data_IF_318768243314
#
_entry.id   IF_318768243314
#
_cell.length_a   1.000
_cell.length_b   1.000
_cell.length_c   1.000
_cell.angle_alpha   90.00
_cell.angle_beta   90.00
_cell.angle_gamma   90.00
#
_symmetry.space_group_name_H-M   'P 1'
#
loop_
_entity.id
_entity.type
_entity.pdbx_description
1 polymer ?
#
# COMPACT_ATOMS: atom_id res chain seq x y z
N UNK A 1 -13.36 -10.09 -12.86
CA UNK A 1 -12.13 -9.87 -12.17
C UNK A 1 -11.60 -8.41 -12.86
N UNK A 2 -11.01 -7.38 -12.16
CA UNK A 2 -9.86 -5.89 -13.21
C UNK A 2 -8.94 -5.97 -12.14
N UNK A 3 -7.75 -5.89 -12.94
CA UNK A 3 -6.55 -6.23 -12.37
C UNK A 3 -5.92 -5.07 -12.53
N UNK A 4 -5.34 -4.27 -11.53
CA UNK A 4 -4.75 -3.52 -11.58
C UNK A 4 -3.33 -3.28 -10.84
N UNK A 5 -2.23 -3.26 -11.20
CA UNK A 5 -0.85 -2.86 -10.85
C UNK A 5 -0.32 -1.63 -10.70
N UNK A 6 0.87 -1.76 -9.35
CA UNK A 6 1.41 -0.36 -9.86
C UNK A 6 2.59 -0.46 -10.25
N UNK A 7 3.71 1.10 -10.72
CA UNK A 7 5.20 0.26 -10.83
C UNK A 7 6.13 0.01 -10.18
N UNK A 8 7.23 -1.08 -10.31
CA UNK A 8 8.19 -1.66 -9.79
C UNK A 8 8.73 -0.37 -8.77
N UNK A 9 8.73 -0.67 -8.09
CA UNK A 9 9.18 0.56 -6.83
C UNK A 9 10.61 0.20 -6.60
N UNK A 10 11.74 0.87 -6.21
CA UNK A 10 13.08 0.39 -5.78
C UNK A 10 13.53 1.04 -4.25
N UNK A 11 13.47 0.02 -3.32
CA UNK A 11 13.15 0.00 -1.85
C UNK A 11 14.71 0.02 -1.61
N UNK A 12 15.90 1.32 -0.95
CA UNK A 12 16.57 0.91 -0.32
C UNK A 12 17.04 0.38 0.91
N UNK A 13 16.59 -0.87 1.33
CA UNK A 13 16.10 -1.97 2.08
C UNK A 13 15.87 -2.97 2.26
N UNK A 14 16.53 -4.15 2.53
CA UNK A 14 16.67 -5.77 2.11
C UNK A 14 14.87 -6.38 2.76
N UNK A 15 15.13 -7.16 1.53
CA UNK A 15 13.15 -7.57 1.05
C UNK A 15 13.08 -8.21 2.67
N UNK A 16 14.06 -8.43 3.50
CA UNK A 16 13.43 -9.01 4.87
C UNK A 16 13.02 -8.22 5.47
N UNK A 17 13.44 -6.77 5.49
CA UNK A 17 13.49 -6.00 6.65
C UNK A 17 11.66 -5.16 6.24
N UNK A 18 11.83 -5.40 4.45
CA UNK A 18 10.42 -4.56 3.96
C UNK A 18 9.17 -5.44 4.36
N UNK A 19 9.63 -6.95 4.16
CA UNK A 19 8.38 -7.75 4.68
C UNK A 19 8.18 -7.71 6.22
N UNK A 20 9.02 -7.50 6.87
CA UNK A 20 9.21 -7.34 8.68
C UNK A 20 7.98 -6.04 8.81
N UNK A 21 8.62 -5.26 7.83
CA UNK A 21 7.46 -4.27 8.27
C UNK A 21 5.89 -3.93 7.82
N UNK A 22 5.99 -4.45 7.02
CA UNK A 22 4.63 -4.85 6.36
C UNK A 22 3.58 -5.66 6.30
N UNK A 23 4.49 -6.58 7.05
CA UNK A 23 3.63 -8.18 7.34
C UNK A 23 3.08 -8.04 8.96
N UNK A 24 3.38 -6.70 10.08
CA UNK A 24 2.79 -6.45 10.84
C UNK A 24 2.74 -4.76 10.52
N UNK A 25 1.07 -4.58 10.56
CA UNK A 25 0.78 -3.14 9.69
C UNK A 25 0.99 -2.62 11.41
N UNK A 26 1.24 -2.75 12.67
CA UNK A 26 1.19 -2.00 13.79
C UNK A 26 2.79 -1.38 13.17
N UNK A 27 3.55 -2.11 11.97
CA UNK A 27 5.16 -1.23 12.45
C UNK A 27 5.06 -0.06 11.74
N UNK A 28 4.29 -0.02 11.18
CA UNK A 28 3.96 1.28 9.89
C UNK A 28 3.09 2.04 10.18
N UNK A 29 1.90 1.95 11.32
CA UNK A 29 1.25 2.87 12.10
C UNK A 29 2.63 3.64 12.90
N UNK A 30 3.26 2.74 13.65
CA UNK A 30 4.79 3.01 14.46
C UNK A 30 5.39 4.17 13.82
N UNK A 31 5.71 3.91 12.50
CA UNK A 31 6.77 4.98 11.86
C UNK A 31 6.04 6.20 11.16
N UNK A 32 4.63 5.83 10.94
CA UNK A 32 3.39 7.14 10.61
C UNK A 32 3.46 8.06 11.81
N UNK A 33 3.61 7.72 13.19
CA UNK A 33 3.29 8.52 14.19
C UNK A 33 4.99 9.16 14.68
N UNK A 34 5.99 8.64 13.98
CA UNK A 34 7.71 9.52 13.74
C UNK A 34 7.93 10.23 12.75
N UNK A 35 6.64 10.63 12.08
CA UNK A 35 7.09 11.23 10.93
C UNK A 35 6.93 12.93 11.56
N UNK A 36 7.40 14.17 10.81
CA UNK A 36 7.46 15.11 11.74
C UNK A 36 6.17 15.83 11.00
N UNK A 37 5.48 16.85 12.21
CA UNK A 37 4.82 17.65 11.61
C UNK A 37 4.93 18.72 10.88
N UNK A 38 4.01 19.16 10.29
CA UNK A 38 3.99 20.20 9.21
C UNK A 38 5.17 20.44 8.09
N UNK A 39 5.38 21.09 7.04
CA UNK A 39 6.31 20.67 6.03
C UNK A 39 7.66 20.81 6.56
N UNK A 40 7.76 19.33 5.54
CA UNK A 40 9.91 19.33 5.93
C UNK A 40 10.71 20.04 4.83
N UNK A 41 9.98 21.08 3.93
CA UNK A 41 10.83 21.54 2.90
C UNK A 41 10.63 20.97 1.87
N UNK A 42 10.38 20.02 1.48
CA UNK A 42 10.42 18.46 0.54
C UNK A 42 9.08 18.21 0.25
N UNK A 43 9.07 18.80 -1.17
CA UNK A 43 7.70 18.36 -1.70
C UNK A 43 6.67 17.48 -1.57
N UNK A 44 7.46 16.68 -2.04
CA UNK A 44 7.58 14.94 -2.58
C UNK A 44 7.61 14.63 -1.11
N UNK A 45 8.57 14.57 -0.38
CA UNK A 45 7.93 13.75 1.09
C UNK A 45 6.68 14.44 1.70
N UNK A 46 6.25 15.60 1.50
CA UNK A 46 5.29 16.12 2.41
C UNK A 46 4.08 15.43 1.44
N UNK A 47 3.89 15.18 0.32
CA UNK A 47 2.88 14.53 -0.41
C UNK A 47 2.55 13.21 0.26
N UNK A 48 3.93 12.16 0.42
CA UNK A 48 3.65 10.94 0.61
C UNK A 48 3.31 11.13 2.26
N UNK A 49 3.87 11.89 3.08
CA UNK A 49 3.35 11.82 5.02
C UNK A 49 1.91 12.44 4.78
N UNK A 50 1.46 13.12 3.86
CA UNK A 50 -0.10 13.39 3.54
C UNK A 50 -0.74 12.17 3.64
N UNK A 51 -0.09 11.45 2.25
CA UNK A 51 -1.30 9.90 1.76
C UNK A 51 -0.66 8.86 3.23
N UNK A 52 0.56 8.82 3.65
CA UNK A 52 0.40 7.83 5.03
C UNK A 52 -0.67 8.55 6.32
N UNK A 53 -0.88 9.90 6.38
CA UNK A 53 -1.76 10.22 7.42
C UNK A 53 -3.38 9.99 7.09
N UNK A 54 -3.65 9.90 5.60
CA UNK A 54 -5.11 9.55 5.35
C UNK A 54 -5.41 8.16 5.14
N UNK A 55 -4.30 7.12 5.45
CA UNK A 55 -4.30 5.49 5.32
C UNK A 55 -4.47 5.25 7.39
N UNK A 56 -5.35 4.38 8.22
CA UNK A 56 -5.23 3.99 9.45
C UNK A 56 -4.87 2.58 9.47
N UNK A 57 -3.87 2.38 10.25
CA UNK A 57 -3.11 0.88 10.21
C UNK A 57 -3.40 0.40 11.33
N UNK A 58 -3.63 -1.17 11.40
CA UNK A 58 -3.57 -1.94 12.58
C UNK A 58 -2.92 -3.09 12.26
N UNK A 59 -2.65 -3.90 13.13
CA UNK A 59 -1.82 -4.71 12.70
C UNK A 59 -2.22 -6.12 11.57
N UNK A 60 -3.73 -6.38 11.32
CA UNK A 60 -3.69 -6.85 9.97
C UNK A 60 -4.48 -6.43 9.17
N UNK A 61 -4.65 -4.98 9.14
CA UNK A 61 -5.47 -4.18 8.34
C UNK A 61 -5.04 -3.09 8.21
N UNK A 62 -5.64 -2.43 7.02
CA UNK A 62 -5.64 -0.94 6.76
C UNK A 62 -6.93 -0.57 6.15
N UNK A 63 -7.30 1.17 6.44
CA UNK A 63 -8.55 1.44 5.63
C UNK A 63 -7.76 2.58 5.07
N UNK A 64 -8.27 2.96 4.57
CA UNK A 64 -8.10 5.04 3.22
C UNK A 64 -9.78 5.22 2.92
N UNK A 65 -9.61 6.49 2.63
CA UNK A 65 -10.75 7.18 1.74
C UNK A 65 -10.31 7.20 0.32
N UNK A 66 -10.98 6.30 -1.00
CA UNK A 66 -10.68 6.67 -2.33
C UNK A 66 -11.65 7.32 -3.11
N UNK A 67 -11.79 8.31 -3.69
CA UNK A 67 -13.07 9.13 -4.05
C UNK A 67 -12.81 8.45 -5.51
N UNK A 68 -14.08 8.41 -6.04
CA UNK A 68 -15.48 8.18 -5.65
C UNK A 68 -15.73 7.07 -4.89
N UNK A 69 -15.41 5.48 -4.60
CA UNK A 69 -15.41 4.72 -4.63
C UNK A 69 -15.58 4.67 -3.22
N UNK A 70 -15.18 5.54 -2.22
CA UNK A 70 -15.61 5.63 -0.90
C UNK A 70 -14.35 4.52 0.30
N UNK A 71 -14.96 4.78 1.34
CA UNK A 71 -14.10 3.75 2.37
C UNK A 71 -13.51 2.38 1.43
N UNK A 72 -12.40 2.89 1.92
CA UNK A 72 -11.61 1.13 1.29
C UNK A 72 -11.17 0.25 2.75
N UNK A 73 -11.56 -0.52 2.84
CA UNK A 73 -10.79 -1.69 4.42
C UNK A 73 -10.08 -2.33 3.54
N UNK A 74 -8.96 -3.03 4.01
CA UNK A 74 -8.63 -4.51 3.50
C UNK A 74 -7.69 -5.20 4.93
N UNK A 75 -7.93 -6.77 4.62
CA UNK A 75 -7.29 -7.39 6.20
C UNK A 75 -6.09 -8.75 5.37
N UNK A 76 -4.54 -8.35 6.39
CA UNK A 76 -3.71 -9.54 6.04
C UNK A 76 -4.73 -10.72 6.13
N UNK A 77 -4.39 -11.30 5.03
CA UNK A 77 -5.15 -12.96 5.04
C UNK A 77 -4.23 -14.08 4.83
N UNK A 78 -2.90 -13.86 4.17
CA UNK A 78 -2.08 -14.94 3.61
C UNK A 78 -0.65 -13.97 3.91
N UNK A 79 0.22 -14.53 4.11
CA UNK A 79 1.80 -14.09 4.43
C UNK A 79 2.59 -15.23 3.94
N UNK A 80 3.36 -15.09 2.77
CA UNK A 80 4.46 -15.86 2.05
C UNK A 80 6.00 -15.29 2.61
N UNK A 81 6.37 -15.69 3.58
CA UNK A 81 7.73 -14.87 3.64
C UNK A 81 8.95 -15.04 3.08
N UNK A 82 9.51 -14.01 2.56
CA UNK A 82 9.50 -13.18 2.55
C UNK A 82 9.25 -12.28 1.32
N UNK A 83 8.21 -12.55 1.09
CA UNK A 83 7.64 -12.37 -0.60
C UNK A 83 6.81 -11.72 -1.07
N UNK A 84 5.66 -12.06 -0.23
CA UNK A 84 3.84 -12.38 -0.55
C UNK A 84 3.27 -11.85 0.86
N UNK A 85 2.13 -10.73 0.28
CA UNK A 85 1.67 -10.83 1.56
C UNK A 85 0.23 -10.02 0.94
N UNK A 86 -0.76 -11.03 1.56
CA UNK A 86 -2.06 -11.11 0.58
C UNK A 86 -3.24 -10.97 1.16
N UNK A 87 -4.23 -9.76 0.56
CA UNK A 87 -5.23 -8.78 1.88
C UNK A 87 -6.24 -9.24 1.05
N UNK A 88 -7.21 -9.54 1.61
CA UNK A 88 -8.81 -9.17 1.08
C UNK A 88 -9.33 -7.84 1.56
N UNK A 89 -10.59 -7.67 1.00
CA UNK A 89 -11.35 -6.43 0.97
C UNK A 89 -12.26 -6.96 2.63
N UNK A 90 -12.40 -6.20 3.37
CA UNK A 90 -13.26 -6.18 4.67
C UNK A 90 -14.45 -4.52 4.65
N UNK A 91 -15.46 -4.82 4.43
CA UNK A 91 -16.66 -3.84 4.95
C UNK A 91 -16.17 -3.04 3.78
N UNK A 92 -15.77 -2.93 2.73
CA UNK A 92 -15.42 -2.09 1.82
C UNK A 92 -16.67 -2.12 0.15
N UNK A 93 -16.84 -1.47 -0.14
CA UNK A 93 -17.86 -1.19 -1.20
C UNK A 93 -17.74 -1.91 -2.37
N UNK A 94 -16.14 -2.31 -2.59
CA UNK A 94 -15.82 -3.58 -3.54
C UNK A 94 -15.20 -4.70 -3.21
N UNK A 95 -15.53 -5.92 -4.01
CA UNK A 95 -14.77 -7.07 -3.16
C UNK A 95 -13.59 -7.05 -3.88
N UNK A 96 -12.76 -7.41 -3.51
CA UNK A 96 -10.95 -7.52 -4.34
C UNK A 96 -9.93 -7.91 -3.52
N UNK A 97 -9.13 -9.13 -4.08
CA UNK A 97 -7.66 -8.90 -3.43
C UNK A 97 -6.95 -7.84 -3.43
N UNK A 98 -5.46 -7.92 -2.58
CA UNK A 98 -4.84 -7.02 -2.73
C UNK A 98 -3.28 -7.74 -2.54
N UNK A 99 -2.06 -7.36 -3.43
CA UNK A 99 -1.42 -8.03 -3.02
C UNK A 99 0.05 -7.42 -2.76
N UNK A 100 1.06 -7.06 -1.82
CA UNK A 100 2.17 -6.33 -1.70
C UNK A 100 3.04 -7.73 -1.91
N UNK A 101 3.86 -7.49 -3.09
CA UNK A 101 5.26 -8.58 -4.03
C UNK A 101 6.42 -7.63 -3.78
N UNK A 102 7.57 -8.27 -2.96
CA UNK A 102 8.65 -7.85 -2.17
C UNK A 102 10.00 -8.93 -3.32
N UNK A 103 10.75 -8.12 -3.93
CA UNK A 103 11.62 -9.32 -4.38
C UNK A 103 13.05 -8.99 -4.47
N UNK A 104 13.98 -9.32 -3.75
CA UNK A 104 15.70 -8.88 -3.93
C UNK A 104 16.31 -8.76 -4.56
N UNK A 105 16.89 -6.72 -4.74
CA UNK A 105 17.89 -6.63 -5.84
C UNK A 105 19.26 -6.58 -5.51
N UNK A 106 19.90 -6.78 -3.95
CA UNK A 106 20.86 -6.89 -3.46
C UNK A 106 20.36 -7.36 -1.91
N UNK A 107 21.69 -7.37 -0.97
CA UNK A 107 21.40 -7.95 0.46
C UNK A 107 20.86 -6.69 1.26
N UNK A 108 20.87 -5.29 0.61
CA UNK A 108 20.67 -4.50 1.33
C UNK A 108 19.23 -3.24 0.55
N UNK A 109 19.11 -4.24 -0.48
CA UNK A 109 17.86 -3.21 -1.43
C UNK A 109 17.07 -4.60 -1.70
N UNK A 110 15.94 -3.70 -2.57
CA UNK A 110 14.56 -4.39 -2.90
C UNK A 110 14.06 -3.78 -3.70
N UNK A 111 12.71 -4.73 -4.23
CA UNK A 111 11.91 -4.24 -5.34
C UNK A 111 10.57 -4.28 -4.87
N UNK A 112 9.19 -3.91 -4.74
CA UNK A 112 8.16 -3.93 -4.58
C UNK A 112 7.62 -3.83 -5.91
N UNK A 113 6.16 -4.32 -6.23
CA UNK A 113 4.71 -3.89 -6.63
C UNK A 113 3.71 -4.44 -6.51
N UNK A 114 2.69 -3.75 -6.44
CA UNK A 114 1.63 -3.76 -5.84
C UNK A 114 0.29 -4.24 -6.44
N UNK A 115 -0.55 -4.74 -6.35
CA UNK A 115 -1.39 -5.59 -6.74
C UNK A 115 -3.06 -5.53 -7.00
N UNK A 116 -3.76 -5.13 -7.12
CA UNK A 116 -5.19 -5.24 -6.98
C UNK A 116 -5.90 -5.68 -8.02
N UNK A 117 -7.04 -7.04 -7.46
CA UNK A 117 -7.64 -7.56 -8.55
C UNK A 117 -9.39 -7.41 -7.76
N UNK A 118 -9.73 -6.72 -8.25
CA UNK A 118 -11.17 -6.20 -7.82
C UNK A 118 -12.32 -6.32 -8.50
N UNK A 119 -13.59 -7.01 -8.30
CA UNK A 119 -14.75 -6.80 -8.59
C UNK A 119 -16.06 -6.04 -9.07
N UNK A 120 -15.22 -5.48 -9.90
CA UNK A 120 -16.02 -4.00 -10.21
C UNK A 120 -17.57 -4.21 -11.47
N UNK A 121 -18.51 -3.68 -10.87
CA UNK A 121 -19.49 -3.87 -12.19
C UNK A 121 -19.38 -3.25 -12.70
N UNK A 122 -20.04 -3.31 -14.68
CA UNK A 122 -19.63 -3.55 -15.74
C UNK A 122 -19.82 -1.73 -15.72
N UNK A 123 -20.88 -1.24 -15.03
CA UNK A 123 -21.26 0.41 -15.42
C UNK A 123 -20.48 0.87 -14.47
N UNK A 124 -19.84 0.26 -13.75
CA UNK A 124 -19.22 1.61 -12.26
C UNK A 124 -17.44 1.35 -13.23
N UNK A 125 -17.09 0.27 -14.23
CA UNK A 125 -15.43 0.94 -14.58
C UNK A 125 -15.46 2.05 -15.03
N UNK A 126 -16.04 2.33 -15.92
CA UNK A 126 -15.70 3.73 -16.02
C UNK A 126 -15.51 4.58 -15.08
N UNK A 127 -15.61 5.16 -14.06
CA UNK A 127 -15.90 5.45 -12.87
C UNK A 127 -14.52 5.30 -11.93
N UNK A 128 -14.44 4.04 -11.85
CA UNK A 128 -13.73 3.46 -10.39
C UNK A 128 -12.09 3.08 -11.11
N UNK A 129 -12.10 2.96 -12.69
CA UNK A 129 -10.57 2.60 -12.83
C UNK A 129 -9.17 3.40 -12.42
N UNK A 130 -9.81 4.60 -12.82
CA UNK A 130 -9.18 5.38 -13.36
C UNK A 130 -8.13 5.93 -11.68
N UNK A 131 -9.58 5.94 -10.75
CA UNK A 131 -9.57 6.23 -9.43
C UNK A 131 -8.25 5.30 -8.72
N UNK A 132 -8.73 4.27 -8.76
CA UNK A 132 -8.03 3.31 -8.17
C UNK A 132 -6.69 2.73 -9.06
N UNK A 133 -6.39 3.10 -10.04
CA UNK A 133 -4.81 2.79 -10.76
C UNK A 133 -4.07 3.79 -10.50
N UNK A 134 -4.42 5.15 -10.38
CA UNK A 134 -3.92 6.36 -9.58
C UNK A 134 -3.70 5.74 -7.82
N UNK A 135 -4.52 5.24 -7.21
CA UNK A 135 -4.54 5.07 -5.87
C UNK A 135 -3.62 3.98 -5.35
N UNK A 136 -3.92 3.05 -6.38
CA UNK A 136 -2.57 1.88 -6.12
C UNK A 136 -0.79 2.98 -6.07
N UNK A 137 -1.02 3.02 -7.31
CA UNK A 137 -0.06 3.83 -7.71
C UNK A 137 1.04 4.62 -6.35
N UNK A 138 -0.41 5.97 -6.08
CA UNK A 138 0.24 6.43 -4.67
C UNK A 138 0.56 5.82 -3.73
N UNK A 139 -0.13 4.63 -3.21
CA UNK A 139 -0.33 3.74 -2.47
C UNK A 139 1.23 3.31 -2.22
N UNK A 140 2.26 2.81 -3.27
CA UNK A 140 3.22 2.35 -3.86
C UNK A 140 4.51 3.46 -3.64
N UNK A 141 4.44 4.61 -4.25
CA UNK A 141 4.82 5.67 -3.78
C UNK A 141 5.09 5.79 -2.13
N UNK A 142 3.69 5.73 -1.64
CA UNK A 142 4.14 6.31 0.08
C UNK A 142 4.68 5.12 0.78
N UNK A 143 4.56 3.38 0.51
CA UNK A 143 5.04 2.60 1.02
C UNK A 143 6.43 2.80 0.68
N UNK A 144 6.70 3.58 -0.18
CA UNK A 144 8.50 2.94 -0.74
C UNK A 144 9.37 3.73 -0.15
N UNK A 145 8.77 5.34 0.35
CA UNK A 145 9.48 5.95 1.26
C UNK A 145 9.49 6.03 2.63
N UNK A 146 8.92 4.88 3.06
CA UNK A 146 8.80 4.30 4.14
C UNK A 146 10.31 4.50 5.18
N UNK A 147 10.94 4.38 6.12
CA UNK A 147 12.48 4.24 6.36
C UNK A 147 12.38 3.00 6.91
N UNK A 148 12.28 2.08 6.69
CA UNK A 148 12.43 0.00 6.74
C UNK A 148 13.98 0.26 7.30
N UNK A 149 13.41 -1.05 7.89
CA UNK A 149 15.00 -1.24 9.07
C UNK A 149 14.42 -2.60 9.48
#
# INVERSE_FOLDING_TARGET
MTKFESSVKQIPHSQQSVYNTLSDLNNVQRLKERLPEGSTGNDEMDKVKERLQNITFDQDSLSMNVDPVGQISMRIIEREEPKTIKFESANSPLSFNFWIQILPVTESSSKMKLTIDADIPFFAKGMVSKPLQEGIEKIADALAMIPFE
#
